data_IF_970717993494
#
_entry.id   IF_970717993494
#
_cell.length_a   1.000
_cell.length_b   1.000
_cell.length_c   1.000
_cell.angle_alpha   90.00
_cell.angle_beta   90.00
_cell.angle_gamma   90.00
#
_symmetry.space_group_name_H-M   'P 1'
#
loop_
_entity.id
_entity.type
_entity.pdbx_description
1 polymer ?
#
# COMPACT_ATOMS: atom_id res chain seq x y z
N UNK A 1 -5.90 -6.80 -7.25
CA UNK A 1 -5.61 -7.80 -5.76
C UNK A 1 -6.90 -7.14 -5.38
N UNK A 2 -7.87 -8.20 -4.87
CA UNK A 2 -9.03 -7.65 -4.26
C UNK A 2 -9.62 -8.21 -2.95
N UNK A 3 -9.62 -7.01 -1.89
CA UNK A 3 -10.27 -6.93 -0.47
C UNK A 3 -11.26 -6.26 0.05
N UNK A 4 -12.38 -7.04 -0.23
CA UNK A 4 -13.55 -6.28 0.07
C UNK A 4 -13.73 -5.77 -1.32
N UNK A 5 -14.22 -4.12 -1.01
CA UNK A 5 -14.08 -2.48 -1.48
C UNK A 5 -13.40 -2.43 -1.87
N UNK A 6 -12.25 -2.88 -1.76
CA UNK A 6 -10.73 -2.34 -2.15
C UNK A 6 -9.72 -3.15 -2.92
N UNK A 7 -9.64 -2.81 -4.13
CA UNK A 7 -8.64 -3.28 -5.33
C UNK A 7 -7.41 -2.34 -5.99
N UNK A 8 -6.36 -3.54 -5.88
CA UNK A 8 -5.50 -2.80 -6.28
C UNK A 8 -4.42 -3.27 -7.57
N UNK A 9 -4.06 -2.41 -8.16
CA UNK A 9 -3.32 -3.21 -9.35
C UNK A 9 -1.95 -2.34 -9.86
N UNK A 10 -1.11 -3.47 -9.86
CA UNK A 10 0.21 -2.37 -10.38
C UNK A 10 0.47 -2.61 -11.98
N UNK A 11 0.86 -1.51 -12.57
CA UNK A 11 1.41 -1.25 -14.16
C UNK A 11 2.54 -1.02 -14.22
N UNK A 12 3.24 -1.66 -15.31
CA UNK A 12 4.75 -0.77 -15.80
C UNK A 12 3.87 0.85 -16.19
N UNK A 13 4.88 1.46 -16.24
CA UNK A 13 4.51 3.30 -15.91
C UNK A 13 3.74 3.59 -17.29
N UNK A 14 4.44 2.73 -18.65
CA UNK A 14 4.24 2.84 -19.70
C UNK A 14 2.89 2.13 -20.31
N UNK A 15 2.53 1.40 -19.45
CA UNK A 15 1.52 -0.09 -20.28
C UNK A 15 -0.04 1.06 -19.42
N UNK A 16 -1.29 0.52 -19.71
CA UNK A 16 -2.73 0.81 -19.92
C UNK A 16 -2.44 -0.99 -19.11
N UNK A 17 -2.40 -2.16 -19.61
CA UNK A 17 -2.35 -3.12 -18.88
C UNK A 17 -2.05 -3.56 -17.61
N UNK A 18 -2.49 -3.81 -16.64
CA UNK A 18 -1.95 -4.23 -15.25
C UNK A 18 -1.17 -5.22 -15.24
N UNK A 19 -0.07 -5.64 -14.46
CA UNK A 19 0.74 -6.36 -14.42
C UNK A 19 -0.70 -7.55 -13.60
N UNK A 20 -0.41 -9.11 -14.49
CA UNK A 20 -1.62 -10.17 -14.06
C UNK A 20 -0.40 -11.09 -13.09
N UNK A 21 -1.83 -10.95 -12.02
CA UNK A 21 -1.48 -11.38 -10.43
C UNK A 21 -1.59 -12.87 -10.67
N UNK A 22 -1.07 -13.74 -9.72
CA UNK A 22 -1.05 -15.26 -9.76
C UNK A 22 -0.60 -15.68 -8.28
N UNK A 23 -1.57 -16.51 -7.61
CA UNK A 23 -1.63 -17.72 -6.62
C UNK A 23 -1.75 -16.29 -5.41
N UNK A 24 -2.71 -15.63 -5.37
CA UNK A 24 -3.11 -14.72 -4.58
C UNK A 24 -3.83 -15.53 -3.00
N UNK A 25 -3.47 -14.98 -2.31
CA UNK A 25 -4.16 -15.55 -1.06
C UNK A 25 -4.05 -14.75 0.40
N UNK A 26 -4.77 -14.79 1.40
CA UNK A 26 -4.96 -13.84 2.07
C UNK A 26 -4.28 -14.29 4.05
N UNK A 27 -4.23 -13.84 4.54
CA UNK A 27 -3.48 -13.92 6.01
C UNK A 27 -3.70 -12.98 6.99
N UNK A 28 -3.97 -13.23 8.34
CA UNK A 28 -3.97 -12.16 9.16
C UNK A 28 -1.70 -12.25 9.92
N UNK A 29 -1.85 -11.12 10.16
CA UNK A 29 -0.57 -10.39 10.49
C UNK A 29 -1.31 -9.82 12.13
N UNK A 30 -0.95 -10.66 12.65
CA UNK A 30 -0.91 -10.09 14.07
C UNK A 30 0.00 -9.00 14.32
N UNK A 31 -0.20 -7.64 14.84
CA UNK A 31 0.70 -6.71 15.07
C UNK A 31 1.12 -6.84 17.01
N UNK A 32 2.28 -6.92 16.97
CA UNK A 32 2.73 -7.64 18.46
C UNK A 32 3.25 -5.86 19.00
N UNK A 33 3.39 -5.21 18.49
CA UNK A 33 3.74 -3.99 18.27
C UNK A 33 2.25 -2.81 19.34
N UNK A 34 1.27 -2.78 19.38
CA UNK A 34 0.17 -2.37 19.39
C UNK A 34 -0.23 -3.34 20.96
N UNK A 35 -0.58 -2.41 21.70
CA UNK A 35 -0.99 -2.80 23.58
C UNK A 35 -2.34 -3.43 22.91
N UNK A 36 -3.31 -3.13 21.59
CA UNK A 36 -4.30 -4.01 21.70
C UNK A 36 -3.89 -4.74 20.58
N UNK A 37 -4.04 -6.63 20.52
CA UNK A 37 -3.84 -7.27 18.95
C UNK A 37 -4.45 -6.99 18.41
N UNK A 38 -4.13 -5.63 17.18
CA UNK A 38 -4.76 -5.59 16.28
C UNK A 38 -4.23 -6.35 15.16
N UNK A 39 -5.35 -6.82 14.51
CA UNK A 39 -4.76 -8.07 13.20
C UNK A 39 -5.13 -7.38 12.00
N UNK A 40 -4.11 -6.82 10.74
CA UNK A 40 -4.08 -6.68 9.64
C UNK A 40 -4.15 -7.79 8.22
N UNK A 41 -5.12 -7.83 7.42
CA UNK A 41 -5.24 -8.64 6.29
C UNK A 41 -3.82 -8.07 5.24
N UNK A 42 -3.23 -9.16 5.27
CA UNK A 42 -2.37 -8.90 4.11
C UNK A 42 -2.90 -10.08 2.87
N UNK A 43 -2.83 -9.69 2.06
CA UNK A 43 -3.38 -10.33 0.71
C UNK A 43 -1.43 -10.06 -0.04
N UNK A 44 -1.40 -11.48 -0.34
CA UNK A 44 0.03 -11.83 -0.79
C UNK A 44 -0.08 -12.79 -2.44
N UNK A 45 0.59 -11.93 -4.02
CA UNK A 45 0.04 -12.17 -4.82
C UNK A 45 1.63 -12.07 -5.51
N UNK A 46 1.56 -13.13 -6.58
CA UNK A 46 2.77 -13.09 -7.35
C UNK A 46 2.82 -12.33 -8.41
N UNK A 47 4.00 -11.16 -8.95
CA UNK A 47 3.03 -11.06 -10.40
C UNK A 47 4.85 -10.68 -11.29
N UNK A 48 4.90 -10.67 -12.76
CA UNK A 48 6.04 -10.42 -13.17
C UNK A 48 6.94 -9.50 -12.76
N UNK A 49 8.03 -9.85 -12.17
CA UNK A 49 9.47 -8.90 -12.42
C UNK A 49 9.36 -8.17 -13.80
N UNK A 50 9.05 -6.92 -13.64
CA UNK A 50 10.17 -6.02 -14.39
C UNK A 50 12.07 -5.83 -13.79
N UNK A 51 12.33 -5.25 -14.86
CA UNK A 51 13.79 -5.08 -14.92
C UNK A 51 14.02 -4.20 -13.89
N UNK A 52 15.31 -4.15 -13.10
CA UNK A 52 15.22 -2.90 -11.56
C UNK A 52 15.51 -1.80 -12.46
N UNK A 53 14.74 -1.00 -11.92
CA UNK A 53 14.77 1.19 -12.43
C UNK A 53 13.66 0.65 -13.27
N UNK A 54 13.17 -0.10 -13.73
CA UNK A 54 11.44 0.00 -14.54
C UNK A 54 10.42 0.66 -14.00
N UNK A 55 10.05 2.31 -14.26
CA UNK A 55 9.06 2.80 -13.47
C UNK A 55 8.10 1.98 -13.24
N UNK A 56 7.37 2.29 -12.72
CA UNK A 56 5.70 1.88 -12.27
C UNK A 56 4.65 2.72 -11.61
N UNK A 57 3.43 2.19 -11.44
CA UNK A 57 2.58 2.81 -10.71
C UNK A 57 1.40 1.85 -10.21
N UNK A 58 0.89 2.69 -9.28
CA UNK A 58 -0.45 1.69 -8.34
C UNK A 58 -1.31 2.19 -8.81
N UNK A 59 -2.87 1.62 -9.23
CA UNK A 59 -4.02 2.14 -9.09
C UNK A 59 -4.74 1.38 -8.23
N UNK A 60 -5.26 2.64 -7.21
CA UNK A 60 -6.37 2.13 -5.61
C UNK A 60 -7.30 2.33 -6.53
N UNK A 61 -8.24 1.51 -6.15
CA UNK A 61 -9.93 1.37 -6.02
C UNK A 61 -11.03 1.21 -5.27
N UNK A 62 -11.82 1.92 -4.88
CA UNK A 62 -12.71 1.78 -4.17
C UNK A 62 -14.35 1.49 -4.87
N UNK A 63 -14.56 0.21 -4.77
CA UNK A 63 -15.94 0.46 -5.47
C UNK A 63 -17.38 0.87 -4.79
N UNK A 64 -16.81 1.08 -3.61
CA UNK A 64 -18.26 1.63 -2.55
C UNK A 64 -17.38 2.77 -2.07
N UNK A 65 -18.53 4.25 -1.71
CA UNK A 65 -17.68 4.82 -0.60
C UNK A 65 -16.87 4.45 0.54
N UNK A 66 -15.91 4.59 0.63
CA UNK A 66 -14.89 4.14 2.02
C UNK A 66 -15.12 4.73 2.90
N UNK A 67 -16.47 3.96 3.91
CA UNK A 67 -16.54 4.85 5.00
C UNK A 67 -15.31 4.74 6.15
N UNK A 68 -14.85 6.07 6.48
CA UNK A 68 -13.73 5.94 7.23
C UNK A 68 -12.96 4.92 8.67
N UNK A 69 -14.79 4.88 9.17
CA UNK A 69 -14.49 3.72 10.51
C UNK A 69 -15.85 3.46 10.94
N UNK A 70 -15.85 2.18 10.46
CA UNK A 70 -16.76 1.41 11.37
C UNK A 70 -16.15 0.82 12.47
N UNK A 71 -16.43 1.50 13.76
CA UNK A 71 -15.77 0.72 14.78
C UNK A 71 -15.00 1.59 15.82
N UNK A 72 -14.51 2.28 15.73
CA UNK A 72 -13.79 3.20 16.34
C UNK A 72 -14.61 3.92 17.46
N UNK A 73 -14.18 3.57 18.82
CA UNK A 73 -14.43 4.52 19.96
C UNK A 73 -14.53 5.81 20.16
N UNK A 74 -16.29 5.89 20.11
CA UNK A 74 -16.62 7.29 19.95
C UNK A 74 -15.97 8.13 20.83
N UNK A 75 -15.54 7.43 22.03
CA UNK A 75 -15.06 8.21 23.18
C UNK A 75 -13.84 9.29 23.15
N UNK A 76 -12.79 9.19 22.26
CA UNK A 76 -11.91 9.73 21.98
C UNK A 76 -11.19 10.74 20.82
N UNK A 77 -12.40 10.47 20.40
CA UNK A 77 -12.46 11.73 19.16
C UNK A 77 -13.33 13.02 19.17
N UNK A 78 -12.92 13.92 18.86
CA UNK A 78 -13.06 15.03 18.56
C UNK A 78 -14.60 15.11 17.88
N UNK A 79 -15.58 15.58 17.99
CA UNK A 79 -16.58 15.89 16.78
C UNK A 79 -16.27 16.56 15.20
N UNK A 80 -15.57 17.34 15.60
CA UNK A 80 -14.95 18.07 14.49
C UNK A 80 -13.64 17.68 13.71
N UNK A 81 -13.35 16.33 13.97
CA UNK A 81 -12.20 15.43 13.69
C UNK A 81 -12.61 15.01 11.75
N UNK A 82 -11.73 15.64 11.21
CA UNK A 82 -11.69 14.95 9.93
C UNK A 82 -11.14 13.94 9.56
N UNK A 83 -11.78 12.90 9.09
CA UNK A 83 -11.11 11.90 8.47
C UNK A 83 -10.73 11.24 7.62
N UNK A 84 -9.51 10.60 7.10
CA UNK A 84 -8.81 10.50 6.07
C UNK A 84 -8.63 8.74 5.90
N UNK A 85 -7.82 8.97 4.51
CA UNK A 85 -7.37 7.62 4.34
C UNK A 85 -6.17 8.06 3.58
N UNK A 86 -5.54 6.87 4.44
CA UNK A 86 -3.70 7.14 3.66
C UNK A 86 -3.58 5.61 3.38
N UNK A 87 -2.97 5.87 1.80
CA UNK A 87 -2.35 4.74 1.09
C UNK A 87 -0.80 4.86 1.47
N UNK A 88 0.15 4.19 1.48
CA UNK A 88 1.18 3.91 1.85
C UNK A 88 1.91 2.89 0.75
N UNK A 89 2.80 3.10 -0.22
CA UNK A 89 3.56 2.10 -1.39
C UNK A 89 4.88 2.14 -0.85
N UNK A 90 5.54 1.02 -0.08
CA UNK A 90 6.69 0.29 -0.14
C UNK A 90 7.17 -0.50 -0.82
N UNK A 91 8.72 -0.52 -1.10
CA UNK A 91 9.18 -1.40 -1.94
C UNK A 91 10.20 -1.75 -0.98
N UNK A 92 10.75 -3.40 -1.51
CA UNK A 92 12.02 -3.74 -0.10
C UNK A 92 12.19 -3.25 1.05
N UNK A 93 10.85 -2.87 2.01
CA UNK A 93 10.70 -2.22 3.44
C UNK A 93 11.06 -0.81 3.15
N UNK A 94 11.31 0.25 2.04
CA UNK A 94 11.58 1.64 1.83
C UNK A 94 10.10 1.98 1.48
N UNK A 95 9.60 3.16 2.30
CA UNK A 95 8.35 4.11 1.59
C UNK A 95 8.79 4.79 0.54
N UNK A 96 8.23 4.18 -0.69
CA UNK A 96 8.09 5.14 -1.73
C UNK A 96 7.22 6.36 -1.62
N UNK A 97 6.22 6.21 -1.25
CA UNK A 97 4.75 6.94 -1.51
C UNK A 97 3.63 7.03 0.13
N UNK A 98 3.36 8.32 -0.37
CA UNK A 98 2.10 8.41 1.28
C UNK A 98 1.50 8.96 0.34
N UNK A 99 -0.28 8.64 0.60
CA UNK A 99 -0.92 9.61 -0.32
C UNK A 99 -2.08 9.28 0.87
N UNK A 100 -2.89 11.11 1.48
CA UNK A 100 -3.44 11.60 2.12
C UNK A 100 -4.87 11.59 1.30
N UNK A 101 -5.93 11.25 1.77
CA UNK A 101 -7.00 11.74 1.01
C UNK A 101 -8.26 11.56 1.64
N UNK A 102 -9.15 12.77 1.65
CA UNK A 102 -10.40 13.21 2.45
C UNK A 102 -11.38 11.45 2.04
N UNK A 103 -11.98 11.31 3.44
CA UNK A 103 -12.75 9.90 3.55
C UNK A 103 -13.97 10.30 2.59
N UNK A 104 -14.64 10.92 1.60
CA UNK A 104 -15.12 11.72 0.80
C UNK A 104 -14.59 11.43 -0.67
N UNK A 105 -13.33 10.91 -0.77
CA UNK A 105 -12.97 10.97 -2.09
C UNK A 105 -13.14 10.06 -2.75
N UNK A 106 -13.16 10.62 -4.10
CA UNK A 106 -13.76 9.45 -5.37
C UNK A 106 -12.09 8.47 -5.63
N UNK A 107 -12.20 7.73 -6.40
CA UNK A 107 -11.15 6.34 -6.88
C UNK A 107 -11.80 6.02 -7.89
N UNK A 108 -10.73 5.59 -9.04
CA UNK A 108 -9.81 5.19 -8.39
C UNK A 108 -8.39 6.31 -8.35
N UNK A 109 -7.19 6.01 -7.43
CA UNK A 109 -6.31 7.13 -7.79
C UNK A 109 -4.91 6.21 -8.03
N UNK A 110 -4.22 6.86 -9.17
CA UNK A 110 -2.89 6.55 -9.28
C UNK A 110 -1.62 7.33 -8.51
N UNK A 111 -0.79 6.31 -8.61
CA UNK A 111 -0.20 6.50 -7.29
C UNK A 111 1.76 6.52 -8.19
N UNK A 112 2.19 7.24 -8.96
CA UNK A 112 3.60 6.72 -9.75
C UNK A 112 4.96 7.53 -9.03
N UNK A 113 4.07 8.49 -8.51
CA UNK A 113 5.67 9.27 -7.79
C UNK A 113 6.13 9.10 -6.38
N UNK A 114 7.49 9.35 -5.91
CA UNK A 114 8.05 9.44 -4.72
C UNK A 114 7.21 9.93 -4.11
N UNK A 115 7.34 10.41 -2.90
CA UNK A 115 6.79 11.56 -2.14
C UNK A 115 7.24 11.18 -0.29
N UNK A 116 7.73 12.12 -0.05
CA UNK A 116 8.40 12.24 0.91
C UNK A 116 7.01 12.07 2.24
N UNK A 117 7.16 11.47 3.39
CA UNK A 117 6.55 11.46 4.56
C UNK A 117 6.23 12.58 4.92
N UNK A 118 6.42 14.19 4.37
CA UNK A 118 5.66 15.30 4.41
C UNK A 118 4.79 16.04 3.38
N UNK A 119 5.01 14.94 2.50
CA UNK A 119 4.53 15.73 1.15
C UNK A 119 4.59 17.16 0.59
N UNK A 120 6.68 17.22 0.95
CA UNK A 120 6.95 18.63 0.69
C UNK A 120 7.64 18.39 -0.99
N UNK A 121 6.57 18.20 -1.66
CA UNK A 121 7.79 18.19 -2.99
C UNK A 121 7.52 20.04 -3.33
N UNK A 122 8.81 20.79 -3.60
CA UNK A 122 8.52 22.27 -3.66
C UNK A 122 7.86 22.00 -4.91
N UNK A 123 6.73 23.25 -4.81
CA UNK A 123 5.45 23.65 -5.60
C UNK A 123 6.02 23.47 -7.10
N UNK A 124 5.59 22.79 -8.09
CA UNK A 124 6.33 22.38 -9.22
C UNK A 124 6.97 21.39 -10.00
N UNK A 125 7.34 20.62 -8.79
CA UNK A 125 8.44 19.84 -9.35
C UNK A 125 7.86 18.28 -8.74
N UNK A 126 6.99 17.88 -9.63
CA UNK A 126 6.54 16.65 -9.19
C UNK A 126 8.11 15.43 -9.37
N UNK A 127 7.90 14.24 -7.95
CA UNK A 127 8.84 13.85 -7.32
C UNK A 127 9.46 13.21 -8.46
N UNK A 128 10.22 11.67 -8.53
CA UNK A 128 11.05 11.13 -9.27
C UNK A 128 9.87 9.71 -9.77
N UNK A 129 9.69 9.19 -10.65
CA UNK A 129 8.76 7.87 -11.16
C UNK A 129 9.04 7.08 -9.76
N UNK A 130 8.53 6.29 -9.13
CA UNK A 130 9.35 4.93 -8.59
C UNK A 130 9.33 3.67 -9.44
N UNK A 131 10.19 2.72 -9.56
CA UNK A 131 10.93 1.86 -9.64
C UNK A 131 10.56 0.70 -9.11
N UNK A 132 10.88 -0.40 -10.13
CA UNK A 132 10.18 -1.55 -9.58
C UNK A 132 11.66 -2.21 -8.73
N UNK A 133 11.75 -2.90 -7.74
CA UNK A 133 12.68 -3.26 -6.92
C UNK A 133 13.54 -4.53 -7.30
N UNK A 134 14.96 -4.75 -7.33
CA UNK A 134 16.14 -5.38 -7.70
C UNK A 134 15.11 -7.16 -6.91
N UNK A 135 15.58 -7.86 -8.39
CA UNK A 135 15.26 -9.14 -7.69
C UNK A 135 15.93 -9.65 -7.15
N UNK A 136 16.01 -10.12 -5.68
CA UNK A 136 16.61 -10.74 -4.29
C UNK A 136 16.55 -12.81 -4.80
N UNK A 137 17.75 -12.89 -4.96
CA UNK A 137 17.90 -14.51 -5.02
C UNK A 137 17.61 -15.12 -3.93
N UNK A 138 18.24 -14.35 -2.88
CA UNK A 138 18.48 -15.25 -1.70
C UNK A 138 17.13 -15.21 -1.19
N UNK A 139 15.64 -14.37 -1.67
CA UNK A 139 13.98 -14.87 -0.90
C UNK A 139 13.66 -16.66 -1.82
N UNK A 140 14.96 -17.08 -2.77
CA UNK A 140 14.43 -18.14 -3.46
C UNK A 140 14.81 -19.54 -2.45
N UNK A 141 16.28 -18.78 -1.72
CA UNK A 141 16.87 -20.28 -0.45
C UNK A 141 16.32 -19.83 0.47
N UNK A 142 15.14 -18.82 1.19
CA UNK A 142 14.43 -18.16 2.45
C UNK A 142 14.15 -19.77 3.08
N UNK A 143 14.54 -19.83 4.55
CA UNK A 143 13.60 -21.18 4.96
C UNK A 143 12.47 -21.15 5.54
N UNK A 144 12.13 -20.31 5.60
CA UNK A 144 10.80 -19.95 6.23
C UNK A 144 9.81 -18.58 5.40
N UNK A 145 8.72 -18.98 4.63
CA UNK A 145 7.83 -17.67 4.40
C UNK A 145 7.25 -17.28 5.14
N UNK A 146 6.98 -15.68 5.17
CA UNK A 146 6.34 -14.80 5.52
C UNK A 146 5.62 -14.02 5.13
N UNK A 147 4.36 -13.91 5.07
CA UNK A 147 3.15 -12.91 4.44
C UNK A 147 3.57 -11.52 4.56
N UNK A 148 4.06 -10.96 5.90
CA UNK A 148 4.68 -9.98 6.54
C UNK A 148 6.15 -9.56 5.33
N UNK A 149 7.04 -10.20 5.16
CA UNK A 149 8.25 -10.04 4.67
C UNK A 149 8.42 -9.05 3.96
N UNK A 150 9.30 -7.96 3.67
CA UNK A 150 9.36 -6.75 3.01
C UNK A 150 10.44 -6.92 1.74
N UNK A 151 11.33 -7.63 2.47
CA UNK A 151 12.25 -8.16 0.94
C UNK A 151 11.30 -8.29 -0.22
N UNK A 152 11.79 -7.56 -1.45
CA UNK A 152 11.44 -8.11 -2.90
C UNK A 152 9.95 -8.48 -2.42
N UNK A 153 9.44 -7.64 -2.52
CA UNK A 153 7.86 -7.28 -2.16
C UNK A 153 7.61 -5.54 -2.36
N UNK A 154 6.61 -5.57 -3.42
CA UNK A 154 5.83 -4.10 -3.46
C UNK A 154 4.70 -4.14 -2.88
N UNK A 155 4.54 -3.13 -1.35
CA UNK A 155 3.07 -3.47 -0.71
C UNK A 155 2.86 -1.73 -0.93
N UNK A 156 0.96 -1.86 -0.79
CA UNK A 156 0.41 -1.01 -0.82
C UNK A 156 -0.88 -1.16 0.78
N UNK A 157 -0.18 -0.24 1.72
CA UNK A 157 -1.44 -0.55 2.30
C UNK A 157 -2.11 0.83 2.56
N UNK A 158 -3.39 0.13 2.90
CA UNK A 158 -4.46 1.27 2.89
C UNK A 158 -4.90 1.09 4.46
N UNK A 159 -4.79 2.68 4.88
CA UNK A 159 -5.27 2.60 6.51
C UNK A 159 -5.91 4.21 6.39
N UNK A 160 -6.98 4.05 7.67
CA UNK A 160 -7.45 4.88 7.96
C UNK A 160 -7.34 5.22 8.88
N UNK A 161 -8.18 6.88 9.10
CA UNK A 161 -7.40 7.45 10.42
C UNK A 161 -7.61 9.17 10.20
N UNK A 162 -6.64 10.02 10.85
CA UNK A 162 -7.22 11.56 10.55
C UNK A 162 -6.26 12.31 11.17
N UNK A 163 -6.27 13.21 10.36
CA UNK A 163 -4.98 14.52 9.95
C UNK A 163 -4.95 14.99 11.26
N UNK A 164 -4.08 16.02 11.67
CA UNK A 164 -3.89 16.35 13.08
C UNK A 164 -2.67 17.38 12.26
N UNK A 165 -2.09 18.70 12.54
CA UNK A 165 -0.93 19.58 12.02
C UNK A 165 0.37 19.36 12.19
N UNK A 166 0.48 17.88 12.96
CA UNK A 166 1.99 17.30 12.78
C UNK A 166 1.66 15.78 11.41
N UNK A 167 0.59 16.08 10.89
CA UNK A 167 0.53 15.10 10.02
C UNK A 167 -1.01 13.85 10.13
N UNK A 168 -0.61 12.86 9.68
CA UNK A 168 -2.01 11.58 9.56
C UNK A 168 -1.49 10.92 10.82
N UNK A 169 -2.40 10.61 11.74
CA UNK A 169 -2.68 9.54 12.66
C UNK A 169 -3.47 8.53 12.31
N UNK A 170 -2.67 7.01 12.09
CA UNK A 170 -3.33 6.14 11.71
C UNK A 170 -4.20 5.62 12.78
N UNK A 171 -5.67 5.10 12.76
CA UNK A 171 -6.23 4.46 13.51
C UNK A 171 -6.39 2.97 13.46
N UNK A 172 -6.04 2.34 12.14
CA UNK A 172 -6.50 1.06 11.80
C UNK A 172 -5.80 1.41 10.42
N UNK A 173 -5.01 0.12 10.70
CA UNK A 173 -4.47 -0.17 9.01
C UNK A 173 -5.57 -1.29 8.61
N UNK A 174 -6.49 -0.51 7.49
CA UNK A 174 -7.52 -1.86 7.10
C UNK A 174 -6.93 -3.01 6.45
N UNK A 175 -5.76 -2.66 5.49
CA UNK A 175 -5.46 -4.10 4.51
C UNK A 175 -3.98 -3.91 3.94
N UNK A 176 -3.45 -4.88 3.54
CA UNK A 176 -1.72 -4.48 3.18
C UNK A 176 -2.23 -5.47 1.60
N UNK A 177 -2.12 -4.88 0.30
CA UNK A 177 -1.51 -5.49 -0.67
C UNK A 177 -0.05 -5.81 -1.10
N UNK A 178 0.14 -6.60 -0.83
CA UNK A 178 1.72 -7.81 -1.22
C UNK A 178 1.93 -8.23 -2.26
N UNK A 179 2.54 -7.41 -3.71
CA UNK A 179 2.90 -8.17 -4.79
C UNK A 179 4.41 -8.55 -4.14
N UNK A 180 4.86 -10.02 -4.57
CA UNK A 180 6.06 -10.38 -5.18
C UNK A 180 5.78 -10.73 -6.40
N UNK A 181 7.31 -9.51 -7.22
CA UNK A 181 8.09 -9.84 -8.34
C UNK A 181 8.69 -11.14 -8.20
N UNK A 182 8.37 -11.51 -9.05
CA UNK A 182 9.03 -13.03 -9.96
C UNK A 182 9.31 -12.74 -11.20
N UNK A 183 10.74 -13.41 -11.15
CA UNK A 183 11.00 -13.42 -12.75
C UNK A 183 10.42 -14.63 -13.85
N UNK A 184 9.89 -14.06 -14.74
CA UNK A 184 9.26 -14.80 -15.49
C UNK A 184 10.60 -15.88 -16.42
N UNK A 185 10.69 -16.94 -16.12
CA UNK A 185 12.20 -17.73 -16.83
C UNK A 185 13.15 -17.78 -16.29
N UNK A 186 12.97 -18.72 -15.20
CA UNK A 186 14.26 -19.37 -14.42
C UNK A 186 14.52 -20.48 -15.31
#
# INVERSE_FOLDING_TARGET
>A
MRFRNWDVLLFPQSSHIPLQEFRTACYLQQDLNHMERCTTPILTSFVPSLSHGTPFRVSVHSWTKPEAIVNTSPYCISPDTKFSWCIRVWADGTMLSMEIYPEDSFFPKQIGKYNDTQGRWLIGIDGPSMTFPVFHKEILHQPNWNAADDLGRIKVQVSAGYEVDAGFVTLVDYVIFSFQPVPLGL
#
